data_IF_824818828218
#
_entry.id   IF_824818828218
#
_cell.length_a   1.000
_cell.length_b   1.000
_cell.length_c   1.000
_cell.angle_alpha   90.00
_cell.angle_beta   90.00
_cell.angle_gamma   90.00
#
_symmetry.space_group_name_H-M   'P 1'
#
loop_
_entity.id
_entity.type
_entity.pdbx_description
1 polymer ?
#
# COMPACT_ATOMS: atom_id res chain seq x y z
N UNK A 1 -9.96 -0.71 0.21
CA UNK A 1 -9.84 0.34 1.38
C UNK A 1 -8.99 1.95 0.55
N UNK A 2 -9.04 3.05 0.56
CA UNK A 2 -8.46 4.22 0.71
C UNK A 2 -7.42 4.20 2.10
N UNK A 3 -6.46 4.28 2.08
CA UNK A 3 -5.13 3.91 2.79
C UNK A 3 -4.44 5.99 3.61
N UNK A 4 -4.09 5.76 1.91
CA UNK A 4 -3.49 7.15 2.18
C UNK A 4 -4.01 8.61 0.89
N UNK A 5 -4.02 9.89 1.61
CA UNK A 5 -4.78 10.66 0.05
C UNK A 5 -3.40 11.82 0.18
N UNK A 6 -2.99 12.48 -1.13
CA UNK A 6 -2.72 13.79 -0.97
C UNK A 6 -3.79 14.45 -1.75
N UNK A 7 -4.19 15.23 -1.43
CA UNK A 7 -5.25 16.22 -2.36
C UNK A 7 -4.76 18.13 -1.93
N UNK A 8 -5.42 18.92 -2.68
CA UNK A 8 -5.68 20.18 -2.73
C UNK A 8 -7.18 20.77 -2.17
N UNK A 9 -7.68 20.67 -1.18
CA UNK A 9 -8.77 21.31 -0.57
C UNK A 9 -9.44 22.73 -0.74
N UNK A 10 -10.19 22.66 -1.21
CA UNK A 10 -10.67 24.66 -0.86
C UNK A 10 -11.24 24.61 0.02
N UNK A 11 -10.50 26.07 1.11
CA UNK A 11 -10.42 25.91 1.93
C UNK A 11 -10.13 27.72 1.97
N UNK A 12 -11.11 28.86 1.82
CA UNK A 12 -10.52 29.88 2.52
C UNK A 12 -10.30 30.18 4.23
N UNK A 13 -9.10 30.74 4.10
CA UNK A 13 -8.44 30.74 6.00
C UNK A 13 -7.13 31.68 5.87
N UNK A 14 -7.13 32.42 7.34
CA UNK A 14 -5.98 32.73 7.56
C UNK A 14 -4.66 32.18 7.47
N UNK A 15 -4.07 32.30 6.52
CA UNK A 15 -2.76 31.36 6.33
C UNK A 15 -2.25 30.61 7.69
N UNK A 16 -2.17 29.47 7.94
CA UNK A 16 -1.99 28.47 8.78
C UNK A 16 -0.13 29.26 9.31
N UNK A 17 -0.19 29.29 10.49
CA UNK A 17 1.59 29.82 10.80
C UNK A 17 2.08 28.71 11.08
N UNK A 18 2.87 28.22 10.42
CA UNK A 18 3.89 26.73 10.64
C UNK A 18 5.38 27.48 10.00
N UNK A 19 5.91 29.18 9.94
CA UNK A 19 6.88 28.90 9.48
C UNK A 19 6.63 28.67 8.22
N UNK A 20 8.09 29.31 7.20
CA UNK A 20 7.85 29.06 5.84
C UNK A 20 9.97 28.39 5.59
N UNK A 21 10.25 27.85 3.93
CA UNK A 21 11.03 27.38 3.81
C UNK A 21 11.35 28.69 2.54
N UNK A 22 12.28 29.58 2.67
CA UNK A 22 12.83 30.23 1.92
C UNK A 22 13.97 30.29 1.18
N UNK A 23 14.08 30.56 -0.52
CA UNK A 23 15.51 30.69 -0.79
C UNK A 23 15.32 31.68 -0.95
N UNK A 24 16.66 32.63 -0.30
CA UNK A 24 17.23 33.65 -0.31
C UNK A 24 18.09 34.29 -1.45
N UNK A 25 18.14 34.94 -2.59
CA UNK A 25 19.16 35.39 -3.29
C UNK A 25 20.62 35.80 -3.13
N UNK A 26 21.85 35.95 -3.14
CA UNK A 26 22.47 36.53 -2.91
C UNK A 26 22.69 38.16 -2.54
N UNK A 27 21.96 38.64 -3.33
CA UNK A 27 21.34 39.95 -2.99
C UNK A 27 20.56 40.44 -1.82
N UNK A 28 19.98 39.64 -1.38
CA UNK A 28 19.31 39.46 0.14
C UNK A 28 17.47 39.51 -0.61
N UNK A 29 17.02 39.13 -2.36
CA UNK A 29 15.88 39.36 -2.49
C UNK A 29 15.63 37.83 -2.60
N UNK A 30 14.23 37.65 -1.99
CA UNK A 30 13.38 36.54 -1.97
C UNK A 30 13.00 35.93 -3.66
N UNK A 31 13.34 34.77 -3.69
CA UNK A 31 13.26 34.54 -4.82
C UNK A 31 12.10 33.12 -4.33
N UNK A 32 12.05 32.61 -3.66
CA UNK A 32 10.33 31.91 -3.87
C UNK A 32 10.47 31.46 -2.08
N UNK A 33 9.63 31.50 -1.53
CA UNK A 33 9.06 30.74 -0.82
C UNK A 33 7.49 29.52 -0.43
N UNK A 34 8.05 28.80 0.90
CA UNK A 34 6.57 27.36 0.95
C UNK A 34 6.59 27.56 2.60
N UNK A 35 5.31 27.77 2.21
CA UNK A 35 5.00 27.30 3.64
C UNK A 35 5.24 25.91 4.60
N UNK A 36 5.81 26.07 5.79
CA UNK A 36 5.86 24.70 6.38
C UNK A 36 4.28 23.71 6.36
N UNK A 37 4.61 23.14 7.05
CA UNK A 37 3.89 21.79 6.97
C UNK A 37 3.37 21.72 8.89
N UNK A 38 2.09 22.02 8.91
CA UNK A 38 1.41 21.45 10.07
C UNK A 38 0.55 20.28 10.59
N UNK A 39 0.84 19.40 11.98
CA UNK A 39 0.70 18.41 12.01
C UNK A 39 -0.59 18.79 12.72
N UNK A 40 -2.28 17.95 12.30
CA UNK A 40 -2.91 18.06 12.95
C UNK A 40 -3.55 16.73 13.19
N UNK A 41 -3.63 16.16 15.05
CA UNK A 41 -3.52 14.99 15.74
C UNK A 41 -5.33 14.88 15.41
N UNK A 42 -4.69 13.07 15.38
CA UNK A 42 -6.97 13.00 15.45
C UNK A 42 -7.07 12.19 17.04
N UNK A 43 -8.14 11.61 17.04
CA UNK A 43 -8.72 11.28 18.70
C UNK A 43 -7.39 9.99 19.12
N UNK A 44 -6.38 9.59 18.31
CA UNK A 44 -6.53 8.35 18.63
C UNK A 44 -4.28 8.69 18.16
N UNK A 45 -3.57 9.99 18.19
CA UNK A 45 -2.45 10.15 18.59
C UNK A 45 -1.87 10.16 16.63
N UNK A 46 -2.70 9.58 15.71
CA UNK A 46 -2.78 9.41 14.14
C UNK A 46 -2.70 10.77 13.75
N UNK A 47 -1.59 11.48 12.90
CA UNK A 47 -1.86 13.27 12.61
C UNK A 47 -1.95 12.73 11.19
N UNK A 48 -2.54 14.07 10.80
CA UNK A 48 -2.23 14.45 8.90
C UNK A 48 -1.49 15.44 8.92
N UNK A 49 -1.34 15.64 7.45
CA UNK A 49 -0.21 16.56 7.41
C UNK A 49 -1.05 18.10 6.32
N UNK A 50 -0.75 19.03 7.12
CA UNK A 50 -1.95 20.52 6.30
C UNK A 50 -0.79 21.59 5.87
N UNK A 51 -0.81 22.24 5.23
CA UNK A 51 -0.57 24.08 4.63
C UNK A 51 -1.10 24.45 3.87
N UNK A 52 -1.17 25.62 4.38
CA UNK A 52 -1.92 26.60 2.67
C UNK A 52 -1.12 26.84 1.63
N UNK A 53 -1.54 26.52 0.84
CA UNK A 53 -0.93 26.72 -0.32
C UNK A 53 -2.71 27.84 -1.57
N UNK A 54 -1.91 27.85 -2.41
CA UNK A 54 -3.13 28.61 -3.56
C UNK A 54 -2.96 29.85 -3.47
N UNK A 55 -3.96 30.85 -3.88
CA UNK A 55 -3.85 32.43 -4.02
C UNK A 55 -4.18 32.89 -2.85
N UNK A 56 -3.26 34.11 -2.58
CA UNK A 56 -3.40 35.25 -1.21
C UNK A 56 -4.74 36.09 -2.01
N UNK A 57 -5.49 36.41 -1.12
CA UNK A 57 -6.51 37.44 -1.42
C UNK A 57 -6.04 38.51 -0.74
N UNK A 58 -6.88 39.39 -1.20
CA UNK A 58 -6.92 40.67 -0.81
C UNK A 58 -6.69 41.69 0.78
N UNK A 59 -7.32 40.15 1.29
CA UNK A 59 -7.47 40.12 3.23
C UNK A 59 -6.30 39.62 3.46
N UNK A 60 -5.55 39.00 2.46
CA UNK A 60 -4.25 38.20 3.31
C UNK A 60 -4.80 36.48 3.55
N UNK A 61 -5.96 36.06 2.93
CA UNK A 61 -6.01 34.91 3.11
C UNK A 61 -5.67 33.64 2.10
N UNK A 62 -5.83 32.62 2.57
CA UNK A 62 -5.14 31.33 1.44
C UNK A 62 -7.01 30.59 0.74
N UNK A 63 -6.52 30.49 -0.20
CA UNK A 63 -7.75 29.73 -1.00
C UNK A 63 -7.75 28.16 -0.69
N UNK A 64 -6.73 27.71 -0.35
CA UNK A 64 -6.49 26.77 -0.96
C UNK A 64 -5.53 25.70 0.42
N UNK A 65 -5.97 24.81 1.60
CA UNK A 65 -5.30 23.52 1.93
C UNK A 65 -4.48 22.39 1.30
N UNK A 66 -3.53 22.53 1.62
CA UNK A 66 -3.41 21.00 1.04
C UNK A 66 -3.15 20.34 1.95
N UNK A 67 -3.45 19.07 1.82
CA UNK A 67 -3.94 18.16 3.18
C UNK A 67 -2.88 16.47 1.95
N UNK A 68 -2.00 15.93 3.36
CA UNK A 68 -1.78 14.54 3.09
C UNK A 68 -1.57 13.56 4.28
N UNK A 69 -2.01 12.12 4.57
CA UNK A 69 -2.42 11.70 5.52
C UNK A 69 -3.20 10.74 5.22
N UNK A 70 -3.20 9.47 6.02
CA UNK A 70 -4.55 8.38 6.25
C UNK A 70 -5.49 8.78 6.77
N UNK A 71 -6.13 9.13 5.99
CA UNK A 71 -7.87 9.78 6.85
C UNK A 71 -8.89 8.29 7.69
N UNK A 72 -8.86 7.17 6.85
CA UNK A 72 -8.88 6.31 8.04
C UNK A 72 -8.35 6.02 9.27
N UNK A 73 -7.16 5.95 9.51
CA UNK A 73 -6.59 6.02 10.84
C UNK A 73 -6.70 7.46 11.71
N UNK A 74 -6.37 8.70 10.74
CA UNK A 74 -7.13 10.13 11.41
C UNK A 74 -8.88 10.42 11.72
N UNK A 75 -9.14 9.58 11.57
CA UNK A 75 -10.95 9.39 11.79
C UNK A 75 -11.62 8.43 13.06
N UNK A 76 -10.92 7.01 12.77
CA UNK A 76 -11.16 5.95 13.34
C UNK A 76 -10.21 5.05 14.06
N UNK A 77 -8.97 5.95 13.97
CA UNK A 77 -7.95 5.66 15.06
C UNK A 77 -6.82 4.26 14.56
N UNK A 78 -6.93 3.69 13.56
CA UNK A 78 -6.66 2.52 12.71
C UNK A 78 -6.82 2.47 11.37
N UNK A 79 -6.05 1.66 10.78
CA UNK A 79 -6.51 1.55 9.57
C UNK A 79 -6.24 -0.41 8.87
N UNK A 80 -6.71 -1.05 9.87
CA UNK A 80 -6.82 -2.48 10.01
C UNK A 80 -8.08 -2.51 8.84
N UNK A 81 -8.78 -2.15 8.74
CA UNK A 81 -10.62 -1.90 7.61
C UNK A 81 -10.90 -0.70 7.48
N UNK A 82 -11.38 -0.02 6.60
CA UNK A 82 -12.02 0.79 6.45
C UNK A 82 -12.61 0.83 4.89
N UNK A 83 -13.12 2.41 4.60
CA UNK A 83 -13.97 2.68 3.24
C UNK A 83 -13.06 2.98 2.21
N UNK A 84 -13.97 2.61 0.79
CA UNK A 84 -13.49 3.06 -0.33
C UNK A 84 -14.19 3.92 -0.75
N UNK A 85 -15.15 4.62 -0.16
CA UNK A 85 -15.88 5.98 -0.39
C UNK A 85 -14.71 7.05 -0.47
N UNK A 86 -13.86 7.56 -1.08
CA UNK A 86 -13.03 8.35 -0.78
C UNK A 86 -13.76 10.02 -0.35
N UNK A 87 -14.86 10.26 -1.09
CA UNK A 87 -15.37 11.28 -0.89
C UNK A 87 -16.01 11.49 0.01
N UNK A 88 -17.20 10.74 0.45
CA UNK A 88 -17.21 10.61 2.14
C UNK A 88 -16.23 10.48 3.07
N UNK A 89 -15.47 10.01 2.94
CA UNK A 89 -14.38 9.82 4.24
C UNK A 89 -13.64 11.14 3.74
N UNK A 90 -13.36 11.58 2.68
CA UNK A 90 -12.57 13.53 2.73
C UNK A 90 -13.55 14.08 3.60
N UNK A 91 -14.29 14.05 3.34
CA UNK A 91 -15.59 14.95 3.72
C UNK A 91 -15.21 15.12 5.21
N UNK A 92 -15.61 14.17 6.23
CA UNK A 92 -15.39 13.99 7.33
C UNK A 92 -14.01 14.66 8.02
N UNK A 93 -13.01 14.04 7.13
CA UNK A 93 -11.45 13.94 7.36
C UNK A 93 -11.75 15.39 7.34
N UNK A 94 -11.35 16.19 6.47
CA UNK A 94 -12.12 17.71 6.24
C UNK A 94 -12.46 19.17 7.46
N UNK A 95 -13.84 18.22 7.67
CA UNK A 95 -14.27 18.84 9.10
C UNK A 95 -13.70 18.78 10.46
N UNK A 96 -13.25 17.57 10.41
CA UNK A 96 -12.06 17.48 12.16
C UNK A 96 -10.93 18.13 11.64
N UNK A 97 -10.34 18.16 10.54
CA UNK A 97 -8.96 18.80 10.21
C UNK A 97 -9.50 20.58 10.60
N UNK A 98 -10.48 20.84 10.20
CA UNK A 98 -10.97 22.36 10.10
C UNK A 98 -11.36 22.82 11.59
N UNK A 99 -12.18 21.94 12.19
CA UNK A 99 -12.52 21.94 13.81
C UNK A 99 -11.21 21.86 14.30
N UNK A 100 -10.43 21.15 13.97
CA UNK A 100 -9.14 21.31 15.11
C UNK A 100 -7.90 22.57 14.77
N UNK A 101 -8.66 22.99 13.50
CA UNK A 101 -7.55 24.69 13.69
C UNK A 101 -7.92 25.95 13.59
N UNK A 102 -9.48 25.63 14.23
CA UNK A 102 -10.42 26.45 14.46
C UNK A 102 -11.02 27.50 13.05
N UNK A 103 -10.71 26.73 11.98
CA UNK A 103 -11.45 27.29 10.88
C UNK A 103 -13.16 27.08 10.42
N UNK A 104 -13.67 28.08 10.42
CA UNK A 104 -15.01 28.10 10.11
C UNK A 104 -15.07 27.94 8.43
N UNK A 105 -15.42 26.85 7.45
CA UNK A 105 -15.24 26.86 6.01
C UNK A 105 -16.59 27.95 5.99
N UNK A 106 -16.99 28.18 4.47
CA UNK A 106 -17.64 28.85 3.82
C UNK A 106 -18.49 27.58 3.11
N UNK A 107 -19.13 28.26 2.72
CA UNK A 107 -20.57 27.25 2.18
C UNK A 107 -20.23 26.63 0.62
N UNK A 108 -19.21 27.86 -0.12
CA UNK A 108 -18.92 27.18 -1.20
C UNK A 108 -17.96 25.95 -1.37
N UNK A 109 -16.79 26.23 -0.32
CA UNK A 109 -16.00 25.36 -0.03
C UNK A 109 -16.24 24.05 0.20
N UNK A 110 -17.74 24.34 1.41
CA UNK A 110 -18.16 22.86 1.37
C UNK A 110 -18.41 21.93 0.64
N UNK A 111 -18.98 23.01 -0.14
CA UNK A 111 -20.08 21.87 -1.25
C UNK A 111 -19.24 21.39 -1.95
N UNK A 112 -18.15 22.27 -2.32
CA UNK A 112 -17.14 21.49 -3.25
C UNK A 112 -16.17 20.13 -2.84
N UNK A 113 -15.99 20.31 -1.48
CA UNK A 113 -15.66 19.07 -0.83
C UNK A 113 -16.32 18.23 -0.82
N UNK A 114 -17.66 18.17 -0.75
CA UNK A 114 -18.87 17.62 -0.70
C UNK A 114 -18.82 17.10 -2.09
N UNK A 115 -18.89 17.39 -3.08
CA UNK A 115 -19.16 16.83 -4.50
C UNK A 115 -18.23 16.11 -4.71
N UNK A 116 -16.39 16.28 -4.26
CA UNK A 116 -15.58 15.72 -4.60
C UNK A 116 -14.45 16.73 -5.79
N UNK A 117 -15.43 17.95 -6.01
CA UNK A 117 -14.86 18.64 -6.30
C UNK A 117 -13.09 19.69 -6.34
N UNK A 118 -12.52 19.06 -5.94
CA UNK A 118 -10.95 18.98 -5.61
C UNK A 118 -9.90 18.69 -6.45
N UNK A 119 -8.52 19.02 -6.67
CA UNK A 119 -7.66 18.20 -7.29
C UNK A 119 -6.72 17.14 -5.62
N UNK A 120 -6.83 15.94 -7.14
CA UNK A 120 -6.68 14.84 -6.43
C UNK A 120 -4.50 14.64 -6.78
N UNK A 121 -4.13 14.13 -5.60
CA UNK A 121 -2.54 14.69 -6.03
C UNK A 121 -2.04 12.76 -5.97
N UNK A 122 -2.57 12.57 -5.09
CA UNK A 122 -1.92 10.62 -4.97
C UNK A 122 -3.21 10.06 -4.07
N UNK A 123 -3.29 8.68 -4.49
CA UNK A 123 -4.40 7.82 -3.49
C UNK A 123 -3.33 6.75 -3.08
N UNK A 124 -3.58 6.30 -2.02
CA UNK A 124 -3.22 4.63 -1.82
C UNK A 124 -4.36 4.21 -1.27
N UNK A 125 -4.49 2.78 -2.55
CA UNK A 125 -5.80 1.97 -1.93
C UNK A 125 -5.44 0.36 -1.88
N UNK A 126 -5.90 0.19 -0.75
CA UNK A 126 -5.27 -1.62 -0.19
C UNK A 126 -6.28 -2.28 -0.15
N UNK A 127 -6.11 -3.81 -0.04
CA UNK A 127 -7.35 -4.92 0.11
C UNK A 127 -6.66 -5.92 0.98
N UNK A 128 -6.87 -6.55 2.05
CA UNK A 128 -6.89 -7.66 2.62
C UNK A 128 -6.82 -8.87 1.98
N UNK A 129 -6.64 -9.69 2.09
CA UNK A 129 -6.86 -11.14 1.55
C UNK A 129 -6.29 -12.23 2.75
N UNK A 130 -7.53 -13.23 2.55
CA UNK A 130 -7.46 -14.55 3.66
C UNK A 130 -6.37 -15.60 3.42
N UNK A 131 -5.53 -15.58 4.37
CA UNK A 131 -5.06 -17.02 4.69
C UNK A 131 -4.96 -17.63 5.84
N UNK A 132 -4.60 -19.16 5.84
CA UNK A 132 -5.22 -19.86 6.84
C UNK A 132 -4.60 -19.68 8.19
N UNK A 133 -3.27 -19.36 8.08
CA UNK A 133 -2.12 -19.11 8.95
C UNK A 133 -1.27 -17.63 8.43
N UNK A 134 -0.42 -17.15 9.92
CA UNK A 134 0.05 -16.12 9.45
C UNK A 134 1.61 -16.59 8.68
N UNK A 135 1.96 -17.85 9.02
CA UNK A 135 3.04 -18.83 8.23
C UNK A 135 2.54 -18.71 6.63
N UNK A 136 1.59 -19.32 5.93
CA UNK A 136 1.01 -18.74 4.83
C UNK A 136 1.21 -17.68 4.08
N UNK A 137 0.92 -16.40 4.96
CA UNK A 137 1.10 -15.31 4.66
C UNK A 137 2.76 -14.85 4.13
N UNK A 138 3.44 -15.22 5.00
CA UNK A 138 5.41 -15.20 4.67
C UNK A 138 5.50 -16.04 3.80
N UNK A 139 5.00 -17.40 4.00
CA UNK A 139 5.37 -17.75 2.59
C UNK A 139 4.69 -17.44 1.07
N UNK A 140 3.48 -16.85 1.29
CA UNK A 140 3.24 -16.27 -0.04
C UNK A 140 4.12 -14.86 -0.39
N UNK A 141 4.63 -13.72 0.40
CA UNK A 141 5.40 -13.01 0.34
C UNK A 141 7.09 -13.28 -0.33
N UNK A 142 7.39 -14.61 0.84
CA UNK A 142 8.65 -15.01 0.83
C UNK A 142 8.62 -16.25 -1.38
N UNK A 143 7.83 -16.46 -1.33
CA UNK A 143 7.33 -17.06 -2.83
C UNK A 143 7.56 -15.95 -4.20
N UNK A 144 6.56 -15.25 -4.10
CA UNK A 144 6.12 -13.65 -4.60
C UNK A 144 7.63 -12.55 -4.90
N UNK A 145 8.24 -12.98 -4.22
CA UNK A 145 10.15 -11.92 -3.98
C UNK A 145 10.38 -12.28 -5.23
N UNK A 146 10.97 -13.41 -5.70
CA UNK A 146 11.52 -14.44 -6.62
C UNK A 146 10.22 -14.69 -7.91
N UNK A 147 9.46 -15.24 -7.49
CA UNK A 147 8.76 -15.68 -9.18
C UNK A 147 7.92 -14.62 -9.42
N UNK A 148 7.43 -13.14 -9.08
CA UNK A 148 6.98 -12.49 -9.07
C UNK A 148 7.72 -11.42 -10.07
N UNK A 149 7.26 -10.50 -11.27
CA UNK A 149 7.69 -9.52 -11.48
C UNK A 149 6.68 -8.42 -12.41
N UNK A 150 6.86 -6.92 -12.73
CA UNK A 150 6.21 -6.33 -13.28
C UNK A 150 6.77 -5.85 -14.21
N UNK A 151 6.63 -4.42 -15.53
CA UNK A 151 7.08 -4.03 -16.06
C UNK A 151 7.88 -3.39 -15.89
N UNK A 152 8.27 -3.31 -14.18
CA UNK A 152 9.49 -2.32 -13.33
C UNK A 152 9.99 -3.42 -13.20
N UNK A 153 10.49 -4.80 -13.86
CA UNK A 153 10.80 -5.17 -13.34
C UNK A 153 11.02 -6.57 -11.93
N UNK A 154 11.60 -7.27 -11.55
CA UNK A 154 11.60 -7.93 -10.29
C UNK A 154 11.29 -6.80 -9.22
N UNK A 155 10.67 -7.52 -8.04
CA UNK A 155 10.09 -6.68 -7.19
C UNK A 155 11.44 -6.60 -6.07
N UNK A 156 11.09 -6.05 -4.62
CA UNK A 156 12.40 -5.82 -3.43
C UNK A 156 11.79 -5.98 -2.56
N UNK A 157 12.18 -6.69 -1.36
CA UNK A 157 12.45 -7.22 -0.01
C UNK A 157 12.93 -5.19 0.69
N UNK A 158 12.20 -4.68 1.76
CA UNK A 158 12.46 -4.37 2.62
C UNK A 158 11.59 -4.39 3.74
N UNK A 159 12.29 -4.61 5.19
CA UNK A 159 11.36 -4.24 6.47
C UNK A 159 9.89 -5.17 6.26
N UNK A 160 10.54 -6.33 5.57
CA UNK A 160 9.23 -7.45 5.53
C UNK A 160 7.72 -6.97 4.55
N UNK A 161 8.43 -6.12 3.83
CA UNK A 161 7.57 -5.50 2.86
C UNK A 161 7.86 -5.99 1.51
N UNK A 162 7.53 -6.50 0.66
CA UNK A 162 7.76 -6.57 -1.03
C UNK A 162 7.27 -5.60 -1.66
N UNK A 163 8.03 -4.78 -2.55
CA UNK A 163 7.74 -3.80 -3.07
C UNK A 163 7.92 -3.98 -5.07
N UNK A 164 7.21 -3.45 -5.69
CA UNK A 164 6.75 -3.81 -7.20
C UNK A 164 6.97 -2.28 -7.22
N UNK A 165 7.94 -1.55 -8.60
CA UNK A 165 7.92 -0.10 -8.56
C UNK A 165 8.20 1.03 -7.49
N UNK A 166 8.86 0.11 -6.70
CA UNK A 166 8.81 1.41 -5.36
C UNK A 166 9.20 2.89 -5.92
N UNK A 167 10.73 3.17 -6.30
CA UNK A 167 11.03 4.40 -6.89
C UNK A 167 10.07 4.77 -8.45
N UNK A 168 9.03 4.71 -9.03
CA UNK A 168 8.23 5.26 -9.72
C UNK A 168 7.55 6.24 -9.40
N UNK A 169 7.31 7.30 -10.58
CA UNK A 169 6.97 8.32 -10.18
C UNK A 169 5.47 8.36 -10.29
N UNK A 170 4.81 7.24 -10.74
CA UNK A 170 3.27 7.09 -11.20
C UNK A 170 2.72 6.23 -10.62
N UNK A 171 2.97 4.74 -10.10
CA UNK A 171 2.27 3.92 -9.39
C UNK A 171 3.13 2.67 -9.01
N UNK A 172 3.29 2.40 -7.65
CA UNK A 172 3.89 1.75 -7.14
C UNK A 172 2.90 0.60 -5.90
N UNK A 173 3.22 -1.03 -6.48
CA UNK A 173 2.79 -1.87 -5.33
C UNK A 173 3.15 -2.28 -4.09
N UNK A 174 3.14 -2.30 -3.29
CA UNK A 174 3.62 -3.05 -2.10
C UNK A 174 2.65 -4.76 -1.20
N UNK A 175 3.29 -5.36 -0.83
CA UNK A 175 2.54 -6.63 -0.05
C UNK A 175 3.38 -6.62 1.03
N UNK A 176 2.22 -7.21 1.87
CA UNK A 176 3.28 -7.32 3.78
C UNK A 176 2.25 -7.99 4.34
N UNK A 177 2.43 -8.74 5.99
CA UNK A 177 1.52 -9.59 6.31
C UNK A 177 1.12 -8.22 7.96
N UNK A 178 -0.15 -8.12 7.46
CA UNK A 178 -0.74 -7.19 8.65
C UNK A 178 -0.40 -7.22 10.26
N UNK A 179 -0.56 -8.61 10.46
CA UNK A 179 -0.09 -9.04 11.66
C UNK A 179 0.98 -8.39 11.82
N UNK A 180 1.99 -8.48 11.39
CA UNK A 180 3.30 -8.27 11.56
C UNK A 180 3.21 -6.97 11.65
N UNK A 181 2.83 -6.06 10.54
CA UNK A 181 2.98 -4.45 10.34
C UNK A 181 2.29 -3.78 11.97
N UNK A 182 1.45 -4.45 12.81
CA UNK A 182 0.62 -3.90 13.40
C UNK A 182 1.29 -3.85 15.15
N UNK A 183 2.54 -4.94 15.06
CA UNK A 183 3.12 -5.37 16.14
C UNK A 183 4.65 -4.35 15.57
N UNK A 184 4.64 -3.76 14.95
CA UNK A 184 6.31 -3.10 14.62
C UNK A 184 5.59 -1.51 15.29
N UNK A 185 6.84 -1.29 15.69
CA UNK A 185 6.72 0.35 16.24
C UNK A 185 5.95 1.38 16.33
N UNK A 186 6.09 1.54 15.40
CA UNK A 186 5.34 3.25 14.08
C UNK A 186 4.15 2.62 13.57
N UNK A 187 3.37 1.78 14.07
CA UNK A 187 2.31 0.75 13.57
C UNK A 187 1.35 -0.03 13.91
N UNK A 188 1.92 0.20 15.87
CA UNK A 188 1.07 -0.20 16.62
C UNK A 188 -0.26 0.32 16.76
N UNK A 189 -1.42 -0.28 17.01
CA UNK A 189 -2.95 -0.51 17.76
C UNK A 189 -2.92 0.61 18.81
N UNK A 190 -2.94 1.68 18.56
CA UNK A 190 -3.57 2.42 19.80
C UNK A 190 -3.97 1.89 21.02
N UNK A 191 -3.67 1.98 22.53
CA UNK A 191 -3.42 1.00 23.64
C UNK A 191 -5.65 0.67 23.86
N UNK A 192 -6.26 1.91 23.65
CA UNK A 192 -7.46 2.15 23.24
C UNK A 192 -8.34 0.87 22.56
N UNK A 193 -7.53 -0.16 21.67
CA UNK A 193 -8.07 -0.96 20.95
C UNK A 193 -7.62 -2.36 21.07
N UNK A 194 -6.68 -2.74 22.39
CA UNK A 194 -5.92 -3.88 23.20
C UNK A 194 -7.11 -4.63 22.73
N UNK A 195 -8.53 -4.23 23.70
CA UNK A 195 -9.45 -4.98 24.01
C UNK A 195 -10.34 -5.48 22.62
N UNK A 196 -10.12 -5.07 21.35
CA UNK A 196 -10.80 -5.27 20.41
C UNK A 196 -10.00 -6.73 19.81
N UNK A 197 -11.02 -6.79 18.55
CA UNK A 197 -10.48 -8.22 17.35
C UNK A 197 -9.50 -7.97 16.60
N UNK A 198 -8.96 -6.84 16.49
CA UNK A 198 -8.73 -5.94 15.20
C UNK A 198 -7.31 -6.84 15.36
N UNK A 199 -6.12 -7.05 15.74
CA UNK A 199 -5.06 -7.74 16.03
C UNK A 199 -5.26 -9.23 15.45
N UNK A 200 -6.46 -9.71 16.36
CA UNK A 200 -7.12 -11.04 15.64
C UNK A 200 -7.17 -11.32 14.23
N UNK A 201 -8.21 -10.24 14.21
CA UNK A 201 -8.48 -10.35 12.88
C UNK A 201 -7.46 -10.10 11.94
N UNK A 202 -6.38 -8.86 12.10
CA UNK A 202 -5.48 -8.70 11.41
C UNK A 202 -4.27 -9.20 10.83
N UNK A 203 -3.92 -10.55 12.04
CA UNK A 203 -2.84 -11.70 11.86
C UNK A 203 -2.98 -12.27 10.79
N UNK A 204 -3.91 -13.02 10.00
CA UNK A 204 -3.57 -14.31 9.17
C UNK A 204 -3.47 -13.47 8.18
N UNK A 205 -3.88 -11.88 7.53
CA UNK A 205 -3.88 -10.79 6.33
C UNK A 205 -2.89 -10.89 5.90
N UNK A 206 -2.60 -10.80 4.43
CA UNK A 206 -1.81 -10.49 3.13
C UNK A 206 -2.29 -8.90 2.76
N UNK A 207 -1.80 -7.96 3.29
CA UNK A 207 -2.24 -6.87 2.79
C UNK A 207 -1.43 -6.12 1.38
N UNK A 208 -2.15 -5.95 0.80
CA UNK A 208 -1.59 -5.44 -0.79
C UNK A 208 -2.22 -4.21 -1.05
N UNK A 209 -1.00 -3.35 -1.50
CA UNK A 209 -1.37 -1.60 -1.33
C UNK A 209 -1.17 -1.41 -2.54
N UNK A 210 -2.13 -1.13 -3.70
CA UNK A 210 -1.49 0.34 -4.82
C UNK A 210 -1.38 1.39 -3.95
N UNK A 211 -0.28 2.50 -4.39
CA UNK A 211 -0.03 3.89 -4.46
C UNK A 211 0.21 4.02 -6.07
N UNK A 212 -1.01 5.18 -6.39
CA UNK A 212 -1.23 5.86 -7.62
C UNK A 212 -0.97 7.38 -7.63
N UNK A 213 0.34 7.54 -8.00
CA UNK A 213 0.51 9.25 -8.13
C UNK A 213 0.17 9.96 -8.80
N UNK A 214 0.39 11.36 -9.13
CA UNK A 214 0.19 12.30 -9.64
C UNK A 214 0.14 12.26 -11.13
N UNK A 215 1.21 11.85 -11.80
CA UNK A 215 1.22 11.73 -13.20
C UNK A 215 0.13 10.67 -13.91
N UNK A 216 0.17 9.30 -12.96
CA UNK A 216 -0.53 8.49 -13.40
C UNK A 216 -2.32 8.77 -13.30
N UNK A 217 -2.53 9.24 -12.36
CA UNK A 217 -4.11 10.11 -12.08
C UNK A 217 -4.34 10.54 -13.66
N UNK A 218 -3.15 12.01 -14.08
CA UNK A 218 -3.64 12.43 -15.04
C UNK A 218 -3.82 11.42 -16.29
N UNK A 219 -2.85 10.42 -16.15
CA UNK A 219 -3.13 9.62 -17.46
C UNK A 219 -4.37 8.61 -17.54
N UNK A 220 -4.91 8.44 -16.29
CA UNK A 220 -6.17 7.93 -15.74
C UNK A 220 -7.35 9.33 -16.06
N UNK A 221 -7.37 10.13 -16.52
CA UNK A 221 -8.54 11.17 -16.64
C UNK A 221 -8.75 11.67 -15.18
N UNK A 222 -8.03 11.15 -14.25
CA UNK A 222 -8.54 11.82 -12.57
C UNK A 222 -7.84 12.81 -12.43
N UNK A 223 -8.38 13.82 -12.34
CA UNK A 223 -7.99 15.04 -11.76
C UNK A 223 -8.86 15.38 -10.55
N UNK A 224 -10.19 14.82 -10.41
CA UNK A 224 -10.68 15.26 -8.94
C UNK A 224 -10.88 14.26 -8.06
N UNK A 225 -11.33 14.21 -7.16
CA UNK A 225 -11.39 12.98 -6.35
C UNK A 225 -12.95 12.30 -6.43
N UNK A 226 -13.91 13.49 -6.73
CA UNK A 226 -15.29 12.93 -7.56
C UNK A 226 -15.21 11.68 -8.80
N UNK A 227 -13.97 11.53 -9.28
CA UNK A 227 -13.99 10.64 -10.26
C UNK A 227 -13.73 9.45 -9.76
N UNK A 228 -12.97 9.39 -8.69
CA UNK A 228 -12.67 8.27 -8.10
C UNK A 228 -13.97 7.61 -7.05
N UNK A 229 -15.30 7.04 -7.49
CA UNK A 229 -15.86 6.62 -7.35
C UNK A 229 -15.79 5.12 -6.91
N UNK A 230 -16.87 4.76 -6.03
CA UNK A 230 -16.23 3.15 -5.69
C UNK A 230 -15.86 2.00 -7.11
N UNK A 231 -16.80 2.01 -7.83
CA UNK A 231 -16.81 1.27 -9.01
C UNK A 231 -15.02 1.38 -9.52
N UNK A 232 -15.35 2.73 -9.93
CA UNK A 232 -13.46 3.45 -10.06
C UNK A 232 -12.09 2.90 -9.31
N UNK A 233 -12.29 2.71 -8.09
CA UNK A 233 -11.47 2.50 -7.04
C UNK A 233 -11.19 0.62 -7.01
N UNK A 234 -12.16 0.12 -7.23
CA UNK A 234 -12.11 -0.97 -7.55
C UNK A 234 -11.39 -1.59 -8.72
N UNK A 235 -12.55 -1.16 -9.87
CA UNK A 235 -11.53 -1.37 -11.35
C UNK A 235 -10.11 -1.27 -11.42
N UNK A 236 -9.90 0.19 -11.00
CA UNK A 236 -7.89 0.94 -10.87
C UNK A 236 -7.39 -0.17 -9.98
N UNK A 237 -7.76 -0.89 -8.86
CA UNK A 237 -7.12 -1.66 -7.90
C UNK A 237 -7.12 -3.26 -8.37
N UNK A 238 -8.08 -3.38 -8.98
CA UNK A 238 -7.81 -4.93 -9.95
C UNK A 238 -6.92 -4.57 -10.97
N UNK A 239 -6.89 -3.65 -12.34
CA UNK A 239 -6.05 -3.52 -13.39
C UNK A 239 -4.71 -3.59 -13.34
N UNK A 240 -4.16 -2.71 -11.51
CA UNK A 240 -2.81 -2.48 -11.50
C UNK A 240 -2.37 -4.17 -10.43
N UNK A 241 -3.34 -4.73 -9.72
CA UNK A 241 -2.91 -6.11 -9.31
C UNK A 241 -3.02 -7.12 -10.47
N UNK A 242 -3.25 -6.78 -11.73
CA UNK A 242 -3.34 -7.78 -12.90
C UNK A 242 -2.42 -7.77 -13.47
N UNK A 243 -1.38 -6.50 -13.39
CA UNK A 243 0.39 -6.41 -13.77
C UNK A 243 1.34 -7.05 -13.27
N UNK A 244 0.81 -7.75 -11.95
CA UNK A 244 2.02 -8.54 -11.30
C UNK A 244 2.17 -10.38 -12.27
N UNK A 245 2.86 -10.19 -12.70
CA UNK A 245 3.14 -11.53 -13.64
C UNK A 245 4.16 -12.19 -12.75
N UNK A 246 3.27 -13.56 -12.30
CA UNK A 246 3.79 -15.00 -11.79
C UNK A 246 4.62 -15.53 -13.01
N UNK A 247 6.17 -15.88 -12.72
CA UNK A 247 6.62 -16.74 -13.74
C UNK A 247 6.43 -17.95 -13.21
N UNK A 248 6.11 -18.98 -13.74
CA UNK A 248 5.59 -20.39 -13.97
C UNK A 248 7.17 -21.02 -13.83
N UNK A 249 7.71 -21.63 -12.98
CA UNK A 249 8.96 -22.45 -12.62
C UNK A 249 8.68 -23.30 -13.60
N UNK A 250 9.10 -23.55 -14.77
CA UNK A 250 8.96 -24.75 -15.93
C UNK A 250 9.80 -25.32 -15.28
N UNK A 251 9.03 -26.57 -15.05
CA UNK A 251 9.98 -28.24 -14.62
C UNK A 251 10.64 -28.39 -15.67
N UNK A 252 12.05 -28.28 -15.57
CA UNK A 252 12.56 -29.45 -16.92
C UNK A 252 12.06 -30.19 -17.43
N UNK A 253 12.25 -30.53 -18.82
CA UNK A 253 11.86 -31.45 -19.85
C UNK A 253 12.59 -33.00 -19.28
N UNK A 254 12.51 -34.36 -19.38
CA UNK A 254 13.44 -34.78 -19.01
C UNK A 254 14.04 -35.23 -19.97
N UNK A 255 14.49 -34.29 -20.73
CA UNK A 255 15.63 -34.46 -21.80
C UNK A 255 16.26 -32.91 -21.46
N UNK A 256 16.19 -32.00 -20.85
CA UNK A 256 16.61 -31.11 -20.17
C UNK A 256 17.24 -31.50 -19.45
N UNK A 257 16.63 -32.88 -18.28
CA UNK A 257 17.26 -33.14 -17.19
C UNK A 257 18.57 -34.15 -16.99
N UNK A 258 18.25 -34.98 -18.66
CA UNK A 258 19.60 -35.77 -18.85
C UNK A 258 20.73 -35.10 -19.07
N UNK A 259 20.27 -33.98 -19.82
CA UNK A 259 21.35 -33.17 -20.16
C UNK A 259 22.34 -32.27 -19.26
N UNK A 260 21.96 -32.19 -18.08
CA UNK A 260 22.27 -31.71 -16.77
C UNK A 260 23.61 -32.01 -16.46
N UNK A 261 25.07 -31.03 -16.02
CA UNK A 261 25.85 -32.20 -15.51
C UNK A 261 25.70 -32.91 -14.31
N UNK A 262 26.47 -33.67 -13.85
CA UNK A 262 26.06 -34.67 -12.86
C UNK A 262 26.18 -34.23 -11.59
N UNK A 263 26.50 -33.24 -11.06
CA UNK A 263 26.73 -32.09 -9.95
C UNK A 263 25.32 -31.66 -9.96
N UNK A 264 25.06 -30.79 -10.98
CA UNK A 264 23.68 -29.89 -10.86
C UNK A 264 22.55 -30.90 -10.77
N UNK A 265 22.59 -32.48 -11.55
CA UNK A 265 20.98 -32.95 -11.68
C UNK A 265 20.93 -33.38 -9.86
N UNK A 266 21.75 -33.98 -9.45
CA UNK A 266 21.90 -34.36 -8.18
C UNK A 266 20.80 -32.84 -7.07
N UNK A 267 21.77 -31.98 -7.35
CA UNK A 267 20.82 -30.39 -6.61
C UNK A 267 19.60 -30.78 -7.29
N UNK A 268 19.38 -30.55 -8.90
CA UNK A 268 17.90 -30.38 -9.10
C UNK A 268 16.71 -31.50 -8.68
N UNK A 269 17.38 -32.79 -8.45
CA UNK A 269 16.32 -33.84 -7.88
C UNK A 269 15.93 -33.49 -6.30
N UNK A 270 17.58 -32.98 -5.57
CA UNK A 270 16.95 -32.66 -4.01
C UNK A 270 16.28 -31.37 -4.12
N UNK A 271 16.54 -29.68 -4.94
CA UNK A 271 15.28 -29.12 -5.31
C UNK A 271 13.93 -29.65 -5.86
N UNK A 272 13.74 -30.83 -6.59
CA UNK A 272 12.84 -31.25 -7.13
C UNK A 272 11.86 -31.99 -6.14
N UNK A 273 12.55 -32.31 -5.04
CA UNK A 273 11.89 -33.02 -3.66
C UNK A 273 11.27 -32.39 -2.34
N UNK A 274 11.53 -31.09 -2.78
CA UNK A 274 11.49 -29.91 -2.20
C UNK A 274 12.63 -29.90 -1.10
N UNK A 275 13.36 -30.55 -1.16
CA UNK A 275 14.91 -30.62 0.38
C UNK A 275 15.18 -28.76 0.13
N UNK A 276 15.75 -28.38 1.44
CA UNK A 276 16.18 -26.91 1.69
C UNK A 276 17.73 -27.38 1.80
N UNK A 277 18.12 -27.05 0.26
CA UNK A 277 19.50 -27.17 0.06
C UNK A 277 20.06 -26.01 0.64
N UNK A 278 19.72 -24.78 1.15
CA UNK A 278 20.66 -23.62 2.25
C UNK A 278 21.35 -24.79 3.11
N UNK A 279 20.83 -26.21 3.93
CA UNK A 279 21.33 -26.80 4.66
C UNK A 279 22.12 -27.95 4.16
N UNK A 280 21.75 -28.45 3.30
CA UNK A 280 22.48 -29.60 2.30
C UNK A 280 23.60 -29.22 1.38
N UNK A 281 24.09 -28.24 1.11
CA UNK A 281 24.70 -27.45 0.19
C UNK A 281 26.16 -26.75 1.12
N UNK A 282 27.21 -27.10 0.60
CA UNK A 282 28.27 -25.88 1.04
C UNK A 282 27.66 -24.94 0.43
N UNK A 283 28.24 -23.88 1.50
CA UNK A 283 27.80 -22.04 0.73
C UNK A 283 28.41 -21.72 -0.74
N UNK A 284 29.58 -22.07 -0.79
CA UNK A 284 30.21 -21.66 -2.70
C UNK A 284 29.28 -23.12 -3.42
N UNK A 285 29.14 -23.95 -3.03
CA UNK A 285 28.30 -24.70 -3.49
C UNK A 285 27.29 -24.33 -4.40
N UNK A 286 26.23 -24.09 -3.09
CA UNK A 286 24.99 -23.61 -3.47
C UNK A 286 24.95 -22.35 -4.20
N UNK A 287 25.53 -21.34 -4.05
CA UNK A 287 25.38 -19.89 -4.93
C UNK A 287 26.30 -20.35 -6.42
N UNK A 288 27.19 -21.48 -6.55
CA UNK A 288 27.63 -21.97 -7.99
C UNK A 288 26.41 -22.96 -8.53
N UNK A 289 25.67 -23.50 -7.73
CA UNK A 289 24.93 -24.73 -8.32
C UNK A 289 23.54 -23.40 -8.74
N UNK A 290 22.98 -22.85 -8.32
CA UNK A 290 21.94 -21.65 -8.09
C UNK A 290 22.28 -20.88 -9.50
N UNK A 291 23.18 -20.21 -9.82
CA UNK A 291 23.55 -19.27 -10.78
C UNK A 291 23.84 -20.18 -12.03
N UNK A 292 24.24 -21.62 -12.06
CA UNK A 292 24.08 -22.35 -12.97
C UNK A 292 22.07 -22.71 -13.56
N UNK A 293 21.67 -23.25 -12.41
CA UNK A 293 20.32 -23.40 -12.77
C UNK A 293 19.09 -22.41 -13.24
N UNK A 294 19.77 -21.21 -12.95
CA UNK A 294 18.99 -19.98 -12.89
C UNK A 294 19.14 -19.54 -14.89
N UNK A 295 20.24 -20.24 -15.20
CA UNK A 295 20.47 -20.11 -16.76
C UNK A 295 19.37 -20.69 -17.63
N UNK A 296 18.69 -22.01 -16.64
CA UNK A 296 17.36 -22.96 -17.43
C UNK A 296 16.38 -22.34 -16.87
N UNK A 297 15.79 -20.85 -16.19
CA UNK A 297 14.95 -21.02 -15.49
C UNK A 297 14.67 -21.23 -14.01
N UNK A 298 15.40 -22.31 -13.23
CA UNK A 298 14.94 -22.64 -12.04
C UNK A 298 16.13 -22.09 -11.06
N UNK A 299 15.47 -21.27 -9.83
CA UNK A 299 15.84 -20.95 -9.07
C UNK A 299 15.50 -21.83 -7.55
N UNK A 300 17.05 -22.49 -7.47
CA UNK A 300 17.10 -23.09 -5.98
C UNK A 300 17.06 -22.67 -4.91
N UNK A 301 16.71 -20.75 -4.27
CA UNK A 301 16.26 -20.65 -3.61
C UNK A 301 14.67 -21.46 -3.21
N UNK A 302 13.67 -21.65 -3.64
CA UNK A 302 12.63 -21.81 -3.44
C UNK A 302 12.76 -23.33 -3.05
N UNK A 303 12.56 -24.31 -2.02
CA UNK A 303 11.84 -25.19 -2.42
C UNK A 303 10.87 -25.44 -3.52
N UNK A 304 11.03 -26.25 -4.61
CA UNK A 304 9.76 -27.23 -4.81
C UNK A 304 8.62 -27.77 -4.03
N UNK A 305 7.48 -27.56 -4.10
CA UNK A 305 6.58 -27.82 -3.27
C UNK A 305 6.86 -29.84 -3.94
N UNK A 306 6.92 -30.02 -3.23
CA UNK A 306 7.01 -31.69 -3.63
C UNK A 306 5.36 -32.54 -3.97
N UNK A 307 6.01 -32.88 -5.26
CA UNK A 307 4.36 -33.48 -5.85
C UNK A 307 3.79 -34.66 -5.66
N UNK A 308 3.98 -34.87 -3.92
CA UNK A 308 3.41 -35.71 -3.43
C UNK A 308 1.75 -34.83 -3.61
N UNK A 309 0.95 -35.15 -4.28
CA UNK A 309 -0.52 -35.58 -3.70
C UNK A 309 -0.98 -34.55 -2.80
N UNK A 310 -1.14 -33.42 -3.01
CA UNK A 310 -1.78 -32.61 -2.20
C UNK A 310 -2.19 -31.73 -3.45
N UNK A 311 -2.99 -30.50 -3.17
CA UNK A 311 -3.68 -30.26 -4.60
C UNK A 311 -3.19 -28.79 -4.07
N UNK A 312 -1.74 -28.50 -4.34
CA UNK A 312 -0.89 -27.47 -4.26
C UNK A 312 -0.96 -26.76 -5.71
N UNK A 313 -1.51 -25.56 -5.68
CA UNK A 313 -2.30 -24.80 -6.80
C UNK A 313 -1.12 -24.12 -7.18
N UNK A 314 -0.73 -23.69 -8.55
CA UNK A 314 0.26 -23.10 -8.91
C UNK A 314 -0.01 -21.66 -8.52
N UNK A 315 0.94 -20.93 -8.17
CA UNK A 315 1.36 -19.60 -7.73
C UNK A 315 0.72 -18.57 -8.54
N UNK A 316 -0.09 -19.06 -9.83
CA UNK A 316 -1.13 -18.52 -10.43
C UNK A 316 -2.66 -18.15 -10.53
N UNK A 317 -3.09 -19.55 -9.86
CA UNK A 317 -4.95 -19.39 -8.94
C UNK A 317 -4.48 -18.57 -7.33
N UNK A 318 -3.20 -18.19 -6.90
CA UNK A 318 -2.77 -18.03 -5.77
C UNK A 318 -3.93 -16.15 -5.65
N UNK A 319 -4.48 -16.20 -6.00
CA UNK A 319 -5.91 -15.20 -6.21
C UNK A 319 -7.31 -16.38 -5.24
N UNK A 320 -7.52 -17.65 -5.04
CA UNK A 320 -8.16 -18.09 -4.11
C UNK A 320 -8.25 -17.96 -2.98
N UNK A 321 -7.43 -17.31 -2.37
CA UNK A 321 -7.28 -16.04 -1.25
C UNK A 321 -8.40 -14.94 -1.20
N UNK A 322 -9.36 -15.53 -0.38
CA UNK A 322 -10.93 -14.63 -0.56
C UNK A 322 -10.39 -12.91 -0.26
N UNK A 323 -10.91 -11.74 -0.60
CA UNK A 323 -10.86 -10.88 -0.32
C UNK A 323 -11.31 -10.94 0.86
N UNK A 324 -10.76 -9.92 2.09
CA UNK A 324 -11.26 -9.99 3.12
C UNK A 324 -12.46 -9.23 3.54
N UNK A 325 -14.09 -9.08 3.58
CA UNK A 325 -14.42 -8.21 4.38
C UNK A 325 -14.47 -7.69 5.31
N UNK A 326 -14.93 -6.59 5.69
CA UNK A 326 -15.22 -6.18 6.96
C UNK A 326 -16.36 -6.90 8.10
N UNK A 327 -15.60 -7.08 8.81
CA UNK A 327 -16.79 -8.22 9.93
C UNK A 327 -17.85 -7.56 10.48
N UNK A 328 -18.94 -8.13 10.88
CA UNK A 328 -20.04 -7.81 11.85
C UNK A 328 -19.32 -7.14 13.07
N UNK A 329 -18.71 -7.73 13.55
CA UNK A 329 -18.43 -7.19 14.92
C UNK A 329 -17.67 -5.37 14.89
N UNK A 330 -17.05 -5.59 14.05
CA UNK A 330 -16.54 -3.81 13.76
C UNK A 330 -17.54 -3.01 13.42
N UNK A 331 -18.54 -3.27 12.46
CA UNK A 331 -19.78 -2.17 12.94
C UNK A 331 -20.56 -2.22 14.01
N UNK A 332 -20.91 -3.07 14.86
CA UNK A 332 -21.51 -3.33 15.73
C UNK A 332 -20.56 -2.62 16.75
N UNK A 333 -19.36 -2.92 16.89
CA UNK A 333 -18.47 -1.97 18.04
C UNK A 333 -18.16 -0.58 17.61
N UNK A 334 -18.71 -0.29 16.11
CA UNK A 334 -18.61 1.23 15.87
C UNK A 334 -16.82 1.43 15.69
N UNK A 335 -16.15 0.30 15.15
CA UNK A 335 -14.16 0.91 14.95
C UNK A 335 -14.59 0.73 13.50
N UNK A 336 -15.48 1.31 12.56
CA UNK A 336 -15.45 1.36 11.28
C UNK A 336 -16.18 2.51 10.71
N UNK A 337 -15.18 3.17 10.64
CA UNK A 337 -16.27 4.96 9.77
C UNK A 337 -17.30 4.28 9.03
N UNK A 338 -18.48 5.05 8.94
CA UNK A 338 -19.41 5.04 8.46
C UNK A 338 -19.94 4.97 7.13
N UNK A 339 -18.97 6.07 6.19
CA UNK A 339 -18.39 5.75 5.04
C UNK A 339 -18.49 4.16 4.55
N UNK A 340 -17.83 3.04 5.50
CA UNK A 340 -17.69 1.70 4.78
C UNK A 340 -18.73 1.31 4.83
N UNK A 341 -20.13 1.52 5.40
CA UNK A 341 -21.26 0.91 5.15
C UNK A 341 -22.35 1.21 4.47
N UNK A 342 -21.65 -0.15 3.39
CA UNK A 342 -22.67 0.26 1.79
C UNK A 342 -23.62 -0.76 1.88
#
# INVERSE_FOLDING_TARGET
>A
MIDWVTCELPCRHVPLNAGAVMKVAADGCLEWHSPCRVRVEGSHESGVQVRSIGTIDAQGRASTLWFSGNPSKFLQGHNVFGSDDLVALMLDTYLKVLASLDIVPNLDDLKQVKQGAYPLMSVDINQSFDLPSRSDVLAWIRAAEYKSKTRHGRPSMKGGTLYWGKSSQRWALKVYSKGEEIEAPKHRLPSAFNNTYLAKWADTKLRLELRIKKKQLRELNIETASQMTLAAVKRIYQTYVEKIEMNEQIALSDEQQMNLPRGLCSTYILWKQGHDLRSILPKNTYYRHRRALMEQGIDIAFCQESIEKTNVIPLLKVLEAQPASIPDWAFNQNLVHHSARL
#
